data_IF_374249287128
#
_entry.id   IF_374249287128
#
_cell.length_a   1.000
_cell.length_b   1.000
_cell.length_c   1.000
_cell.angle_alpha   90.00
_cell.angle_beta   90.00
_cell.angle_gamma   90.00
#
_symmetry.space_group_name_H-M   'P 1'
#
loop_
_entity.id
_entity.type
_entity.pdbx_description
1 polymer ?
#
# COMPACT_ATOMS: atom_id res chain seq x y z
N UNK A 1 -18.36 -18.72 -19.69
CA UNK A 1 -18.06 -17.46 -19.76
C UNK A 1 -16.48 -17.07 -18.99
N UNK A 2 -17.03 -16.73 -17.71
CA UNK A 2 -15.80 -17.01 -17.05
C UNK A 2 -14.22 -17.68 -16.88
N UNK A 3 -14.80 -19.31 -17.25
CA UNK A 3 -13.64 -19.93 -17.01
C UNK A 3 -12.39 -19.77 -18.05
N UNK A 4 -13.16 -19.88 -19.28
CA UNK A 4 -12.40 -19.28 -20.82
C UNK A 4 -11.19 -18.32 -20.24
N UNK A 5 -11.54 -17.17 -19.41
CA UNK A 5 -10.47 -15.86 -19.37
C UNK A 5 -9.77 -15.60 -18.15
N UNK A 6 -9.87 -17.10 -17.49
CA UNK A 6 -9.37 -17.16 -16.40
C UNK A 6 -8.33 -18.09 -16.83
N UNK A 7 -8.32 -19.00 -17.33
CA UNK A 7 -7.37 -20.04 -18.18
C UNK A 7 -6.57 -18.87 -19.14
N UNK A 8 -7.07 -18.41 -19.84
CA UNK A 8 -6.06 -17.29 -20.54
C UNK A 8 -5.08 -16.49 -19.77
N UNK A 9 -5.50 -15.98 -19.10
CA UNK A 9 -4.13 -15.21 -17.87
C UNK A 9 -3.25 -15.80 -17.56
N UNK A 10 -3.67 -17.23 -16.91
CA UNK A 10 -2.78 -18.70 -16.11
C UNK A 10 -1.39 -18.67 -17.72
N UNK A 11 -1.73 -18.85 -18.90
CA UNK A 11 -0.87 -19.58 -19.55
C UNK A 11 -0.46 -17.61 -20.01
N UNK A 12 -0.92 -17.14 -20.05
CA UNK A 12 -0.13 -15.58 -20.12
C UNK A 12 1.23 -15.45 -19.07
N UNK A 13 0.88 -15.07 -17.86
CA UNK A 13 1.25 -15.30 -16.42
C UNK A 13 2.63 -16.15 -16.61
N UNK A 14 2.18 -17.50 -17.14
CA UNK A 14 3.36 -18.46 -17.11
C UNK A 14 4.26 -18.41 -18.33
N UNK A 15 4.23 -17.75 -19.25
CA UNK A 15 5.11 -18.04 -20.62
C UNK A 15 5.55 -15.87 -19.99
N UNK A 16 4.92 -14.97 -19.53
CA UNK A 16 5.69 -13.92 -19.14
C UNK A 16 6.63 -14.47 -17.92
N UNK A 17 6.24 -15.08 -16.95
CA UNK A 17 7.47 -15.81 -15.86
C UNK A 17 8.63 -16.28 -16.50
N UNK A 18 8.43 -17.31 -17.51
CA UNK A 18 9.60 -17.91 -18.04
C UNK A 18 10.56 -16.77 -18.69
N UNK A 19 9.67 -16.10 -19.54
CA UNK A 19 10.74 -14.73 -20.11
C UNK A 19 11.34 -14.04 -18.87
N UNK A 20 10.59 -13.33 -18.17
CA UNK A 20 11.24 -12.99 -17.09
C UNK A 20 12.46 -13.27 -16.30
N UNK A 21 12.07 -14.30 -15.86
CA UNK A 21 13.57 -14.99 -15.37
C UNK A 21 14.99 -15.09 -15.68
N UNK A 22 14.69 -15.55 -17.29
CA UNK A 22 15.86 -15.41 -18.20
C UNK A 22 16.47 -13.93 -18.30
N UNK A 23 15.33 -13.02 -18.37
CA UNK A 23 15.46 -11.34 -18.34
C UNK A 23 16.34 -11.04 -17.18
N UNK A 24 16.20 -11.77 -15.86
CA UNK A 24 16.62 -11.72 -14.93
C UNK A 24 17.95 -12.08 -14.63
N UNK A 25 18.11 -13.54 -15.03
CA UNK A 25 19.35 -13.76 -15.42
C UNK A 25 20.43 -13.47 -16.14
N UNK A 26 20.37 -13.00 -17.00
CA UNK A 26 20.72 -11.97 -18.17
C UNK A 26 21.59 -11.03 -17.72
N UNK A 27 20.40 -10.05 -16.82
CA UNK A 27 20.51 -8.85 -16.64
C UNK A 27 21.93 -8.34 -15.59
N UNK A 28 21.17 -9.36 -14.48
CA UNK A 28 22.12 -9.60 -13.20
C UNK A 28 23.42 -10.72 -12.95
N UNK A 29 23.51 -10.86 -14.43
CA UNK A 29 24.43 -12.06 -14.12
C UNK A 29 24.72 -12.93 -12.89
N UNK A 30 23.31 -13.78 -12.63
CA UNK A 30 22.53 -14.83 -11.68
C UNK A 30 22.15 -15.93 -12.44
N UNK A 31 22.48 -16.68 -11.63
CA UNK A 31 21.05 -18.17 -12.43
C UNK A 31 19.78 -18.23 -11.01
N UNK A 32 18.64 -18.67 -11.72
CA UNK A 32 17.38 -18.51 -10.91
C UNK A 32 17.62 -20.36 -10.38
N UNK A 33 17.71 -20.09 -8.87
CA UNK A 33 17.54 -21.57 -8.34
C UNK A 33 16.17 -21.92 -7.67
N UNK A 34 15.18 -20.95 -7.30
CA UNK A 34 14.05 -21.40 -6.69
C UNK A 34 13.16 -20.09 -7.30
N UNK A 35 11.70 -20.55 -6.65
CA UNK A 35 10.73 -19.70 -7.68
C UNK A 35 9.48 -20.19 -6.28
N UNK A 36 8.82 -19.52 -5.69
CA UNK A 36 8.13 -19.68 -5.04
C UNK A 36 6.89 -18.40 -5.13
N UNK A 37 5.27 -18.80 -5.06
CA UNK A 37 4.70 -17.96 -5.50
C UNK A 37 3.93 -17.92 -4.29
N UNK A 38 3.92 -16.35 -3.66
CA UNK A 38 3.32 -15.94 -2.66
C UNK A 38 1.78 -15.94 -2.37
N UNK A 39 1.70 -17.19 -2.16
CA UNK A 39 0.03 -17.14 -1.72
C UNK A 39 -0.28 -16.80 -0.75
N UNK A 40 0.15 -16.78 1.10
CA UNK A 40 -0.06 -16.47 1.94
C UNK A 40 -0.24 -15.14 1.95
N UNK A 41 0.65 -14.58 1.38
CA UNK A 41 -0.29 -12.95 1.55
C UNK A 41 -1.21 -12.32 0.56
N UNK A 42 -0.90 -13.06 -0.78
CA UNK A 42 -1.97 -12.32 -1.74
C UNK A 42 -3.21 -13.80 -2.25
N UNK A 43 -3.39 -14.62 -1.21
CA UNK A 43 -3.70 -15.58 -2.43
C UNK A 43 -3.64 -16.41 -3.22
N UNK A 44 -4.66 -17.01 -3.56
CA UNK A 44 -3.95 -18.22 -5.26
C UNK A 44 -4.31 -17.74 -6.02
N UNK A 45 -4.46 -16.87 -6.16
CA UNK A 45 -4.60 -15.60 -7.35
C UNK A 45 -3.64 -14.53 -7.58
N UNK A 46 -2.37 -14.43 -6.79
CA UNK A 46 -1.27 -13.36 -6.81
C UNK A 46 -0.32 -13.75 -7.88
N UNK A 47 0.14 -12.52 -8.38
CA UNK A 47 0.54 -12.75 -9.73
C UNK A 47 2.02 -11.97 -8.90
N UNK A 48 2.56 -12.39 -7.50
CA UNK A 48 3.61 -11.77 -7.06
C UNK A 48 4.65 -13.44 -6.46
N UNK A 49 6.03 -13.81 -7.13
CA UNK A 49 6.88 -14.55 -6.72
C UNK A 49 7.76 -14.38 -5.85
N UNK A 50 8.17 -14.91 -5.02
CA UNK A 50 9.81 -15.00 -4.38
C UNK A 50 10.89 -15.66 -5.14
N UNK A 51 11.67 -15.44 -5.88
CA UNK A 51 13.03 -15.74 -7.35
C UNK A 51 13.82 -15.85 -6.12
N UNK A 52 14.61 -16.69 -5.91
CA UNK A 52 15.74 -17.13 -5.75
C UNK A 52 17.25 -17.07 -6.53
N UNK A 53 18.08 -16.40 -6.62
CA UNK A 53 19.25 -16.89 -7.46
C UNK A 53 20.21 -16.91 -6.94
N UNK A 54 21.33 -17.51 -7.39
CA UNK A 54 22.84 -17.96 -7.08
C UNK A 54 23.67 -17.28 -8.21
N UNK A 55 24.63 -15.85 -7.37
CA UNK A 55 25.57 -15.76 -8.32
C UNK A 55 26.72 -16.05 -8.71
N UNK A 56 27.57 -15.70 -9.21
CA UNK A 56 28.83 -16.27 -9.80
C UNK A 56 30.14 -16.70 -8.47
N UNK A 57 29.53 -16.19 -7.66
CA UNK A 57 30.35 -16.10 -6.18
C UNK A 57 29.67 -16.60 -5.18
N UNK A 58 28.72 -17.56 -5.72
CA UNK A 58 28.12 -18.79 -4.95
C UNK A 58 27.03 -17.96 -3.86
N UNK A 59 26.65 -16.71 -3.83
CA UNK A 59 26.01 -16.37 -2.82
C UNK A 59 24.54 -16.00 -3.06
N UNK A 60 23.51 -16.88 -2.26
CA UNK A 60 21.90 -16.45 -2.62
C UNK A 60 21.79 -15.32 -1.80
N UNK A 61 20.67 -14.93 -3.42
CA UNK A 61 20.01 -13.79 -2.93
C UNK A 61 18.65 -14.29 -3.37
N UNK A 62 17.60 -13.36 -2.59
CA UNK A 62 16.01 -13.49 -2.73
C UNK A 62 15.46 -12.07 -3.71
N UNK A 63 14.26 -12.26 -4.42
CA UNK A 63 13.94 -11.13 -5.10
C UNK A 63 12.59 -11.00 -4.90
N UNK A 64 11.58 -10.14 -4.42
CA UNK A 64 10.30 -10.18 -4.59
C UNK A 64 10.08 -9.81 -6.02
N UNK A 65 9.41 -10.61 -6.92
CA UNK A 65 8.66 -10.37 -8.45
C UNK A 65 7.45 -10.08 -8.51
N UNK A 66 6.74 -9.12 -8.92
CA UNK A 66 5.49 -8.66 -8.89
C UNK A 66 5.37 -8.56 -10.71
N UNK A 67 3.97 -9.14 -10.95
CA UNK A 67 3.26 -9.13 -12.78
C UNK A 67 2.11 -8.43 -12.54
N UNK A 68 1.89 -7.07 -13.24
CA UNK A 68 0.61 -6.60 -13.11
C UNK A 68 0.28 -5.74 -14.79
N UNK A 69 -0.74 -5.30 -14.89
CA UNK A 69 -1.30 -4.63 -16.14
C UNK A 69 0.05 -3.33 -16.56
N UNK A 70 0.13 -2.96 -17.67
CA UNK A 70 1.66 -1.58 -17.90
C UNK A 70 1.15 -1.04 -17.05
N UNK A 71 -0.42 -0.02 -16.89
CA UNK A 71 -0.55 0.81 -16.34
C UNK A 71 -0.72 0.70 -14.41
N UNK A 72 -0.91 -0.56 -14.12
CA UNK A 72 -0.50 -0.60 -12.65
C UNK A 72 0.24 -0.30 -12.45
N UNK A 73 1.99 -1.27 -13.27
CA UNK A 73 3.50 -1.39 -12.66
C UNK A 73 3.57 0.23 -13.18
N UNK A 74 3.52 0.99 -14.15
CA UNK A 74 4.25 2.37 -14.25
C UNK A 74 3.89 2.96 -12.82
N UNK A 75 2.54 3.22 -12.81
CA UNK A 75 1.95 3.50 -11.41
C UNK A 75 2.62 3.46 -9.89
N UNK A 76 2.67 2.15 -9.81
CA UNK A 76 3.49 1.64 -8.54
C UNK A 76 4.82 1.76 -8.82
N UNK A 77 5.57 1.66 -9.86
CA UNK A 77 6.80 2.47 -10.11
C UNK A 77 7.27 4.00 -9.88
N UNK A 78 5.89 4.72 -10.51
CA UNK A 78 6.34 6.12 -10.39
C UNK A 78 5.84 6.82 -8.31
N UNK A 79 5.03 5.54 -7.86
CA UNK A 79 4.71 6.16 -6.48
C UNK A 79 5.77 5.52 -5.38
N UNK A 80 6.08 4.21 -5.61
CA UNK A 80 7.36 4.13 -5.01
C UNK A 80 8.80 4.90 -5.20
N UNK A 81 8.80 5.55 -6.12
CA UNK A 81 9.93 6.20 -6.47
C UNK A 81 10.13 7.41 -6.06
N UNK A 82 8.65 7.49 -5.51
CA UNK A 82 8.26 9.03 -5.01
C UNK A 82 8.45 9.00 -3.57
N UNK A 83 8.15 7.68 -3.11
CA UNK A 83 7.77 7.53 -1.17
C UNK A 83 9.42 6.76 -0.65
N UNK A 84 9.80 6.30 -1.45
CA UNK A 84 11.60 5.88 -1.45
C UNK A 84 12.52 6.97 -0.69
N UNK A 85 12.34 8.26 -1.02
CA UNK A 85 12.55 9.45 -0.88
C UNK A 85 12.24 9.93 0.78
N UNK A 86 11.00 9.50 1.53
CA UNK A 86 10.13 9.51 2.83
C UNK A 86 10.33 8.40 3.62
N UNK A 87 10.41 7.24 3.14
CA UNK A 87 9.64 5.97 3.77
C UNK A 87 10.22 5.08 3.53
N UNK A 88 10.82 4.11 4.48
CA UNK A 88 11.75 2.86 4.15
C UNK A 88 10.85 2.42 3.14
N UNK A 89 11.32 1.95 1.75
CA UNK A 89 10.70 0.89 1.02
C UNK A 89 11.28 -0.39 0.54
N UNK A 90 10.80 -1.17 -0.10
CA UNK A 90 11.81 -2.61 -1.16
C UNK A 90 12.61 -1.71 -2.28
N UNK A 91 13.85 -2.05 -2.38
CA UNK A 91 14.65 -1.03 -3.97
C UNK A 91 14.09 -1.92 -5.19
N UNK A 92 13.74 -0.95 -5.83
CA UNK A 92 13.61 -1.76 -7.30
C UNK A 92 14.84 -2.21 -8.19
N UNK A 93 14.77 -3.37 -8.24
CA UNK A 93 16.13 -4.00 -8.52
C UNK A 93 16.17 -3.85 -10.53
N UNK A 94 14.84 -4.55 -10.92
CA UNK A 94 14.69 -4.44 -12.23
C UNK A 94 13.31 -4.09 -12.81
N UNK A 95 12.95 -4.04 -14.25
CA UNK A 95 11.50 -3.53 -14.81
C UNK A 95 12.06 -3.77 -15.75
N UNK A 96 10.74 -4.92 -16.18
CA UNK A 96 10.36 -4.67 -17.45
C UNK A 96 10.95 -4.39 -18.90
N UNK A 97 12.07 -4.41 -19.62
CA UNK A 97 12.34 -3.57 -20.72
C UNK A 97 11.10 -4.24 -22.02
N UNK A 98 10.74 -4.88 -22.34
CA UNK A 98 10.05 -5.49 -23.02
C UNK A 98 8.37 -5.08 -23.13
N UNK A 99 8.13 -4.81 -24.50
CA UNK A 99 6.65 -4.70 -24.79
C UNK A 99 5.42 -5.93 -25.35
N UNK A 100 6.49 -6.81 -25.02
CA UNK A 100 6.13 -8.36 -25.09
C UNK A 100 5.10 -9.08 -25.11
N UNK A 101 4.70 -8.48 -23.63
CA UNK A 101 2.90 -9.27 -23.09
C UNK A 101 2.71 -8.47 -22.69
N UNK A 102 1.20 -8.16 -22.63
CA UNK A 102 0.31 -7.47 -21.89
C UNK A 102 0.40 -7.52 -20.61
N UNK A 103 1.20 -8.33 -19.68
CA UNK A 103 1.88 -8.24 -18.40
C UNK A 103 3.23 -6.96 -18.53
N UNK A 104 3.51 -6.55 -17.22
CA UNK A 104 4.25 -5.97 -16.81
C UNK A 104 4.99 -6.46 -15.50
N UNK A 105 6.37 -6.73 -15.50
CA UNK A 105 6.66 -7.09 -13.96
C UNK A 105 7.42 -6.38 -14.03
N UNK A 106 8.25 -6.05 -12.30
CA UNK A 106 9.10 -5.01 -11.38
C UNK A 106 9.10 -6.39 -10.59
N UNK A 107 10.97 -6.30 -10.90
CA UNK A 107 11.48 -6.83 -9.52
C UNK A 107 12.25 -6.00 -8.27
N UNK A 108 11.54 -6.27 -7.10
CA UNK A 108 12.15 -5.56 -5.92
C UNK A 108 13.31 -6.59 -5.21
N UNK A 109 14.11 -5.85 -4.52
CA UNK A 109 15.02 -6.09 -3.10
C UNK A 109 14.03 -7.06 -2.41
N UNK A 110 14.47 -8.32 -1.98
CA UNK A 110 13.75 -8.75 -0.71
C UNK A 110 14.19 -8.57 0.46
N UNK A 111 12.92 -7.94 1.26
CA UNK A 111 12.91 -7.52 2.41
C UNK A 111 13.31 -8.85 3.47
N UNK A 112 14.41 -9.30 3.87
CA UNK A 112 13.81 -10.43 5.46
C UNK A 112 13.01 -9.81 6.37
N UNK A 113 11.69 -10.46 6.78
CA UNK A 113 11.21 -10.20 7.89
C UNK A 113 10.15 -10.70 7.91
N UNK A 114 9.43 -10.66 8.86
CA UNK A 114 8.20 -11.21 9.38
C UNK A 114 7.00 -10.22 8.98
N UNK A 115 5.82 -10.75 8.13
CA UNK A 115 4.42 -9.71 8.02
C UNK A 115 4.15 -9.17 9.49
N UNK A 116 4.14 -8.33 9.70
CA UNK A 116 2.74 -7.98 10.48
C UNK A 116 2.06 -8.67 10.91
N UNK A 117 0.54 -9.05 10.22
CA UNK A 117 -0.07 -9.89 9.82
C UNK A 117 0.32 -11.32 10.39
N UNK A 118 1.21 -12.09 10.03
CA UNK A 118 1.46 -13.72 10.40
C UNK A 118 1.63 -13.05 12.33
N UNK A 119 2.47 -12.26 12.73
CA UNK A 119 2.64 -11.76 14.29
C UNK A 119 1.11 -11.97 14.90
N UNK A 120 0.31 -10.94 14.21
CA UNK A 120 -0.85 -10.62 14.70
C UNK A 120 -1.93 -11.85 14.81
N UNK A 121 -1.87 -12.96 13.80
CA UNK A 121 -2.52 -14.31 13.39
C UNK A 121 -2.12 -15.22 14.53
N UNK A 122 -0.34 -15.29 15.01
CA UNK A 122 0.27 -15.84 15.95
C UNK A 122 -0.57 -15.23 17.22
N UNK A 123 -0.50 -14.36 17.55
CA UNK A 123 -1.02 -13.92 18.79
C UNK A 123 -2.65 -14.06 18.89
N UNK A 124 -3.35 -13.90 18.07
CA UNK A 124 -4.94 -13.95 17.85
C UNK A 124 -5.11 -15.55 18.09
N UNK A 125 -4.28 -16.50 17.42
CA UNK A 125 -4.38 -18.06 18.26
C UNK A 125 -4.32 -18.34 19.47
N UNK A 126 -3.21 -17.61 19.98
CA UNK A 126 -3.14 -18.04 21.26
C UNK A 126 -4.07 -17.02 22.37
N UNK A 127 -5.11 -16.70 21.77
CA UNK A 127 -6.20 -15.53 22.27
C UNK A 127 -5.56 -14.16 23.40
N UNK A 128 -4.08 -14.62 23.11
CA UNK A 128 -3.40 -13.18 24.21
C UNK A 128 -3.83 -11.93 23.42
N UNK A 129 -5.33 -11.22 24.49
CA UNK A 129 -5.69 -9.62 24.02
C UNK A 129 -4.57 -8.61 24.18
N UNK A 130 -3.68 -9.08 25.45
CA UNK A 130 -2.51 -7.72 26.51
C UNK A 130 -1.46 -7.88 24.84
N UNK A 131 -1.31 -9.31 24.73
CA UNK A 131 0.08 -9.13 23.44
C UNK A 131 -0.34 -8.26 22.64
N UNK A 132 -1.84 -8.76 22.07
CA UNK A 132 -2.32 -8.07 20.87
C UNK A 132 -2.64 -6.81 21.17
N UNK A 133 -3.02 -5.66 21.99
CA UNK A 133 -2.75 -4.40 22.27
C UNK A 133 -1.35 -4.08 22.28
N UNK A 134 -0.58 -4.53 23.09
CA UNK A 134 0.53 -4.09 23.50
C UNK A 134 1.44 -3.64 22.06
N UNK A 135 1.37 -4.77 21.14
CA UNK A 135 2.39 -4.86 19.53
C UNK A 135 1.25 -3.63 18.83
N UNK A 136 0.20 -3.48 18.67
CA UNK A 136 -0.89 -2.53 17.96
C UNK A 136 -0.20 -1.38 18.83
N UNK A 137 -0.09 -0.96 19.48
CA UNK A 137 0.57 0.00 20.56
C UNK A 137 1.68 0.43 19.83
N UNK A 138 2.54 -0.55 19.94
CA UNK A 138 3.62 -0.39 19.44
C UNK A 138 4.26 -0.09 17.93
N UNK A 139 3.12 -0.85 17.12
CA UNK A 139 3.40 -0.07 15.21
C UNK A 139 2.52 0.96 15.49
N UNK A 140 1.55 1.60 16.20
CA UNK A 140 1.48 2.60 16.34
C UNK A 140 2.13 3.65 15.84
N UNK A 141 2.76 3.38 17.33
CA UNK A 141 4.09 5.00 18.09
C UNK A 141 5.09 4.57 16.41
N UNK A 142 5.30 3.42 15.80
CA UNK A 142 6.32 3.42 14.97
C UNK A 142 6.28 4.01 13.51
N UNK A 143 4.72 3.87 13.51
CA UNK A 143 3.85 4.33 12.16
C UNK A 143 4.00 6.15 12.03
N UNK A 144 3.47 6.46 13.70
CA UNK A 144 3.40 8.01 14.03
C UNK A 144 4.50 8.37 13.73
N UNK A 145 5.87 7.76 14.37
CA UNK A 145 7.19 8.43 14.35
C UNK A 145 7.84 8.74 13.03
N UNK A 146 7.33 7.46 11.80
CA UNK A 146 8.23 7.28 10.78
C UNK A 146 7.46 8.35 9.84
N UNK A 147 6.07 8.35 9.81
CA UNK A 147 4.81 9.68 9.36
C UNK A 147 5.33 10.91 9.79
N UNK A 148 5.36 11.04 11.21
CA UNK A 148 6.48 12.74 11.66
C UNK A 148 7.64 12.82 10.80
N UNK A 149 8.56 11.69 10.98
CA UNK A 149 9.46 12.36 9.90
C UNK A 149 9.62 12.76 8.68
N UNK A 150 8.69 11.78 8.58
CA UNK A 150 7.94 12.37 6.57
C UNK A 150 7.31 13.70 6.38
N UNK A 151 7.41 14.83 7.79
CA UNK A 151 6.73 16.06 7.28
C UNK A 151 7.38 17.00 6.31
N UNK A 152 6.71 17.35 5.51
CA UNK A 152 7.44 18.36 4.41
C UNK A 152 6.22 19.64 4.18
N UNK A 153 6.40 20.81 4.20
CA UNK A 153 6.53 22.05 3.67
C UNK A 153 5.78 22.22 2.20
N UNK A 154 4.99 21.99 1.78
CA UNK A 154 4.31 22.20 0.37
C UNK A 154 3.22 23.49 0.17
N UNK A 155 3.28 23.68 -1.07
CA UNK A 155 1.78 24.69 -1.36
C UNK A 155 0.33 23.84 -0.87
N UNK A 156 -0.49 24.54 -0.55
CA UNK A 156 -1.75 24.17 -0.55
C UNK A 156 -2.24 23.84 -2.11
N UNK A 157 -1.72 24.25 -3.36
CA UNK A 157 -2.20 24.37 -4.07
C UNK A 157 -1.71 23.27 -5.05
N UNK A 158 -0.65 23.07 -3.90
CA UNK A 158 0.17 21.07 -5.36
C UNK A 158 -0.47 20.28 -4.19
N UNK A 159 -0.47 20.30 -2.87
CA UNK A 159 -1.46 19.35 -1.68
C UNK A 159 -2.91 19.11 -2.39
N UNK A 160 -3.56 19.94 -2.61
CA UNK A 160 -4.92 20.18 -3.27
C UNK A 160 -5.40 19.32 -4.39
N UNK A 161 -4.52 19.43 -5.39
CA UNK A 161 -4.33 18.84 -6.67
C UNK A 161 -3.63 17.50 -6.86
N UNK A 162 -2.69 17.13 -5.65
CA UNK A 162 -2.56 15.91 -5.73
C UNK A 162 -3.65 14.52 -6.02
N UNK A 163 -3.29 13.86 -6.78
CA UNK A 163 -4.64 13.48 -7.19
C UNK A 163 -5.10 12.48 -5.97
N UNK A 164 -4.29 12.15 -4.57
CA UNK A 164 -5.01 11.49 -3.31
C UNK A 164 -5.90 12.57 -3.18
N UNK A 165 -5.45 13.70 -2.64
CA UNK A 165 -6.86 14.82 -2.20
C UNK A 165 -7.43 15.43 -2.95
N UNK A 166 -7.49 15.05 -4.59
CA UNK A 166 -8.88 15.17 -5.27
C UNK A 166 -9.70 14.21 -4.89
N UNK A 167 -8.76 12.70 -4.95
CA UNK A 167 -10.33 12.02 -4.75
C UNK A 167 -10.81 11.83 -2.90
N UNK A 168 -10.19 12.56 -2.52
CA UNK A 168 -10.65 12.50 -1.44
C UNK A 168 -11.41 13.68 -1.28
N UNK A 169 -10.95 14.85 -1.96
CA UNK A 169 -12.36 16.18 -2.40
C UNK A 169 -13.56 15.42 -3.30
N UNK A 170 -12.75 14.74 -4.30
CA UNK A 170 -14.38 14.04 -4.85
C UNK A 170 -15.46 13.08 -3.95
N UNK A 171 -14.75 13.02 -2.75
CA UNK A 171 -15.46 12.22 -1.84
C UNK A 171 -16.16 12.39 -0.98
N UNK A 172 -15.69 14.17 -0.62
CA UNK A 172 -16.17 14.84 0.31
C UNK A 172 -17.39 15.52 -0.18
N UNK A 173 -16.81 15.70 -1.89
CA UNK A 173 -17.95 16.92 -2.32
C UNK A 173 -18.44 16.36 -3.27
N UNK A 174 -18.53 15.79 -3.69
CA UNK A 174 -19.04 14.84 -5.29
C UNK A 174 -20.05 13.99 -5.10
N UNK A 175 -20.95 13.24 -6.01
CA UNK A 175 -21.76 12.66 -6.24
C UNK A 175 -21.89 11.81 -4.88
N UNK A 176 -20.69 10.74 -5.09
CA UNK A 176 -20.87 10.09 -4.20
C UNK A 176 -21.08 9.93 -2.55
N UNK A 177 -20.88 11.18 -2.09
CA UNK A 177 -21.12 11.69 -0.81
C UNK A 177 -22.55 11.40 -0.71
N UNK A 178 -23.45 12.26 -1.65
CA UNK A 178 -24.72 12.89 -1.44
C UNK A 178 -25.70 11.10 -1.88
N UNK A 179 -24.97 10.06 -3.23
CA UNK A 179 -25.50 9.23 -2.92
C UNK A 179 -25.40 8.46 -1.63
N UNK A 180 -24.36 7.87 -1.06
CA UNK A 180 -23.55 7.38 0.04
C UNK A 180 -24.65 7.67 1.95
N UNK A 181 -24.95 9.29 1.55
CA UNK A 181 -24.96 9.91 2.97
C UNK A 181 -26.45 10.71 3.03
N UNK A 182 -26.96 11.49 2.22
CA UNK A 182 -27.73 12.33 2.22
C UNK A 182 -29.14 11.66 1.51
N UNK A 183 -28.84 11.14 -0.01
CA UNK A 183 -29.97 10.49 -1.32
C UNK A 183 -30.12 9.06 -0.58
N UNK A 184 -29.36 8.40 0.30
CA UNK A 184 -29.44 6.90 0.95
C UNK A 184 -30.62 7.03 1.37
N UNK A 185 -31.32 5.59 0.74
CA UNK A 185 -32.99 5.64 1.48
C UNK A 185 -33.18 5.22 3.32
N UNK A 186 -31.62 5.02 3.61
CA UNK A 186 -31.58 4.57 4.47
C UNK A 186 -31.44 5.92 5.92
N UNK A 187 -31.08 7.29 4.75
CA UNK A 187 -31.21 8.42 5.49
C UNK A 187 -30.12 9.26 6.61
N UNK A 188 -29.01 8.08 6.65
CA UNK A 188 -27.81 8.13 7.31
C UNK A 188 -27.44 9.75 8.15
N UNK A 189 -27.73 11.00 6.83
CA UNK A 189 -27.71 12.38 6.86
C UNK A 189 -28.44 12.90 8.39
N UNK A 190 -29.68 12.28 8.66
CA UNK A 190 -30.16 12.62 9.99
C UNK A 190 -29.54 12.65 11.37
N UNK A 191 -28.69 11.13 11.28
CA UNK A 191 -27.53 11.34 12.15
C UNK A 191 -26.52 12.39 12.68
N UNK A 192 -26.35 13.04 11.45
CA UNK A 192 -25.28 13.64 11.68
C UNK A 192 -25.20 14.74 12.67
N UNK A 193 -26.20 15.56 12.93
CA UNK A 193 -26.27 16.84 14.05
C UNK A 193 -26.64 15.60 15.36
N UNK A 194 -26.23 14.24 15.32
CA UNK A 194 -26.56 14.37 17.05
C UNK A 194 -24.81 13.68 17.55
N UNK A 195 -25.23 13.33 18.61
CA UNK A 195 -23.77 13.49 19.39
C UNK A 195 -23.16 12.08 19.47
N UNK A 196 -21.73 12.04 19.35
CA UNK A 196 -21.32 10.78 18.99
C UNK A 196 -20.97 9.99 20.28
N UNK A 197 -21.43 8.88 20.80
CA UNK A 197 -20.82 8.43 22.13
C UNK A 197 -20.09 7.13 21.84
N UNK A 198 -19.55 6.83 21.95
CA UNK A 198 -18.58 5.42 21.75
C UNK A 198 -17.93 4.43 22.95
N UNK A 199 -18.26 3.33 23.36
CA UNK A 199 -18.15 3.34 24.79
C UNK A 199 -18.88 3.83 26.29
N UNK A 200 -19.57 4.28 25.78
CA UNK A 200 -20.07 5.39 26.97
C UNK A 200 -19.15 7.16 26.80
N UNK A 201 -18.43 6.85 26.27
CA UNK A 201 -17.20 8.14 26.01
C UNK A 201 -18.41 9.18 25.08
N UNK A 202 -18.84 10.53 25.36
CA UNK A 202 -19.58 11.32 24.72
C UNK A 202 -18.03 11.98 24.06
N UNK A 203 -18.59 12.55 22.61
CA UNK A 203 -17.01 13.03 21.58
C UNK A 203 -17.98 14.53 21.86
N UNK A 204 -16.69 15.75 21.57
CA UNK A 204 -16.94 16.98 21.68
C UNK A 204 -17.90 17.41 19.98
N UNK A 205 -17.60 16.34 19.10
CA UNK A 205 -18.08 17.21 18.05
C UNK A 205 -19.02 16.25 17.58
N UNK A 206 -20.23 16.49 16.65
CA UNK A 206 -20.83 15.81 15.78
C UNK A 206 -20.65 15.07 14.54
N UNK A 207 -21.07 14.34 14.22
CA UNK A 207 -20.76 14.31 12.16
C UNK A 207 -20.69 15.15 11.00
N UNK A 208 -21.74 16.12 11.28
CA UNK A 208 -21.77 17.28 10.87
C UNK A 208 -20.69 18.58 11.11
N UNK A 209 -20.35 18.64 12.17
CA UNK A 209 -19.21 19.55 12.45
C UNK A 209 -18.03 18.70 12.04
N UNK A 210 -17.83 17.32 12.22
CA UNK A 210 -16.84 17.19 11.83
C UNK A 210 -16.44 17.10 9.82
N UNK A 211 -17.19 17.30 9.54
CA UNK A 211 -17.38 17.35 7.61
C UNK A 211 -17.48 18.78 7.75
N UNK A 212 -17.79 19.73 8.69
CA UNK A 212 -17.67 21.37 7.99
C UNK A 212 -16.06 21.30 8.35
N UNK A 213 -15.94 21.01 9.40
CA UNK A 213 -14.26 21.21 9.45
C UNK A 213 -13.45 20.79 8.45
N UNK A 214 -13.50 19.35 8.24
CA UNK A 214 -12.93 18.82 7.03
C UNK A 214 -12.93 20.00 5.77
N UNK A 215 -14.52 20.04 5.37
CA UNK A 215 -14.35 20.76 4.63
C UNK A 215 -13.99 22.00 4.21
N UNK A 216 -13.71 22.55 5.32
CA UNK A 216 -13.48 24.07 5.24
C UNK A 216 -11.43 23.80 5.24
N UNK A 217 -11.02 22.63 6.06
CA UNK A 217 -9.85 22.31 5.83
C UNK A 217 -9.49 22.22 3.98
N UNK A 218 -10.27 21.61 2.99
CA UNK A 218 -10.48 21.35 1.31
C UNK A 218 -10.94 22.15 0.75
N UNK A 219 -11.43 23.63 1.36
CA UNK A 219 -11.63 24.30 0.54
C UNK A 219 -10.76 25.46 0.32
N UNK A 220 -10.85 25.72 -0.88
CA UNK A 220 -9.80 26.84 -1.19
C UNK A 220 -9.10 27.96 -0.67
N UNK A 221 -7.82 27.69 -0.15
CA UNK A 221 -6.79 28.82 0.42
C UNK A 221 -5.74 28.78 -0.47
N UNK A 222 -5.96 30.12 -1.03
CA UNK A 222 -4.59 30.62 -2.32
C UNK A 222 -3.31 30.77 -1.08
N UNK A 223 -2.57 30.01 -1.43
CA UNK A 223 -0.88 31.00 -1.72
C UNK A 223 -0.66 30.55 -0.03
N UNK A 224 -1.17 29.44 0.89
CA UNK A 224 -0.83 29.02 2.01
C UNK A 224 0.35 27.61 1.63
N UNK A 225 1.33 27.92 2.99
CA UNK A 225 2.36 26.83 2.90
C UNK A 225 1.86 25.91 4.52
N UNK A 226 1.43 24.35 3.83
CA UNK A 226 0.43 23.71 4.60
C UNK A 226 1.71 22.26 5.02
N UNK A 227 1.91 21.66 5.96
CA UNK A 227 2.48 20.85 6.85
C UNK A 227 1.70 19.36 5.57
N UNK A 228 2.28 18.88 5.68
CA UNK A 228 2.35 17.66 4.76
C UNK A 228 2.71 16.07 5.01
N UNK A 229 1.98 15.23 5.06
CA UNK A 229 2.90 14.07 5.37
C UNK A 229 2.52 13.08 4.37
N UNK A 230 3.89 12.02 3.67
CA UNK A 230 3.80 11.57 3.59
C UNK A 230 3.57 9.90 3.58
N UNK A 231 2.24 9.24 3.04
CA UNK A 231 1.91 7.96 3.86
C UNK A 231 1.39 6.79 2.69
N UNK A 232 1.54 5.62 2.92
CA UNK A 232 1.72 4.72 1.93
C UNK A 232 0.15 4.78 1.83
N UNK A 233 -0.76 5.06 2.70
CA UNK A 233 -2.44 5.09 2.51
C UNK A 233 -3.23 3.92 3.10
N UNK A 234 -2.40 2.86 3.22
CA UNK A 234 -2.88 1.62 3.45
C UNK A 234 -2.39 0.93 3.83
N UNK A 235 -1.65 0.82 5.08
CA UNK A 235 -0.61 0.88 6.37
C UNK A 235 -1.30 -0.31 6.82
N UNK A 236 -1.80 -1.31 6.65
CA UNK A 236 -2.56 -2.27 7.37
C UNK A 236 -1.58 -3.63 7.58
N UNK A 237 -1.62 -4.18 8.72
CA UNK A 237 -1.14 -5.08 9.09
C UNK A 237 -0.35 -6.33 7.74
N UNK A 238 -1.10 -5.92 7.07
CA UNK A 238 -1.00 -6.84 5.39
C UNK A 238 0.09 -6.56 4.33
N UNK A 239 0.39 -5.09 4.61
CA UNK A 239 1.30 -3.80 4.00
C UNK A 239 2.39 -3.65 4.44
N UNK A 240 2.92 -4.46 6.06
CA UNK A 240 4.01 -3.90 6.83
C UNK A 240 4.79 -5.08 6.80
N UNK A 241 6.19 -5.00 6.55
CA UNK A 241 7.46 -6.07 7.23
C UNK A 241 7.96 -5.47 8.60
N UNK A 242 7.81 -6.19 9.30
CA UNK A 242 9.20 -6.51 10.51
C UNK A 242 10.55 -6.83 10.23
N UNK A 243 11.31 -5.67 9.39
CA UNK A 243 12.38 -6.23 9.64
C UNK A 243 13.41 -6.30 11.13
N UNK A 244 13.30 -6.84 11.24
CA UNK A 244 14.24 -7.23 13.41
C UNK A 244 15.46 -7.22 13.07
N UNK A 245 16.43 -6.92 11.75
CA UNK A 245 17.72 -6.46 12.11
C UNK A 245 17.78 -5.18 12.13
N UNK A 246 17.34 -4.01 12.01
CA UNK A 246 16.96 -2.77 11.58
C UNK A 246 15.68 -2.05 12.43
N UNK A 247 15.06 -2.57 13.48
CA UNK A 247 13.84 -2.69 14.51
C UNK A 247 13.04 -1.72 13.32
N UNK A 248 12.68 -1.65 12.23
CA UNK A 248 11.96 -0.47 11.49
C UNK A 248 10.88 -1.22 10.52
N UNK A 249 9.83 -0.68 10.67
CA UNK A 249 8.76 -1.26 9.98
C UNK A 249 8.90 -0.72 8.49
N UNK A 250 9.21 -1.78 7.32
CA UNK A 250 9.17 -1.65 6.14
C UNK A 250 7.87 -1.79 5.66
N UNK A 251 7.16 -1.06 4.81
CA UNK A 251 6.18 -0.16 3.94
C UNK A 251 6.18 -0.84 2.31
N UNK A 252 5.44 -1.85 1.91
CA UNK A 252 5.32 -2.46 0.84
C UNK A 252 3.83 -2.51 0.24
N UNK A 253 3.51 -2.30 -0.83
CA UNK A 253 2.56 -2.15 -1.81
C UNK A 253 1.99 -1.28 -1.94
N UNK A 254 2.02 0.08 -2.70
CA UNK A 254 2.01 1.68 -2.33
C UNK A 254 0.75 2.00 -3.79
N UNK A 255 0.15 0.78 -3.87
CA UNK A 255 -1.07 1.35 -4.68
C UNK A 255 -2.14 2.31 -4.28
N UNK A 256 -2.08 2.84 -3.13
CA UNK A 256 -2.91 4.03 -2.83
C UNK A 256 -2.36 4.65 -2.08
N UNK A 257 -0.96 5.19 -2.40
CA UNK A 257 -0.37 6.47 -1.84
C UNK A 257 -0.71 7.42 -1.85
N UNK A 258 -0.47 8.32 -0.17
CA UNK A 258 -0.96 9.41 -0.48
C UNK A 258 -0.07 10.38 0.46
N UNK A 259 -0.89 11.60 0.17
CA UNK A 259 0.15 13.00 0.46
C UNK A 259 -1.39 13.44 1.60
N UNK A 260 -0.91 13.30 3.31
CA UNK A 260 -1.69 13.62 4.30
C UNK A 260 -1.53 15.22 4.70
#
# INVERSE_FOLDING_TARGET
>A
MFTKQKTNNRLLLRSALKHSLVEIEKSLNVKVVGLERIIKIYGSNTNSFLVKTISTKNEIVSYFLKFNEKKHIERELEVTRFIEKFLLTPKIILISKKKLFALRWVLFEYVPGNLMTEKFLQIKNRKDLELFCKIEKQKEKLLSNLYYKSKIKINYNSYIKSRTNQLFYNRLFGERYELFFVKNPNNISLYFDRQIVVNNIKFPYTVNQIFKSIRKKYSLQNNKKIIATMGQGDAHHGNIIINKKIDCLILFNFELSIIF
#
